data_IF_646161426078
#
_entry.id   IF_646161426078
#
_cell.length_a   1.000
_cell.length_b   1.000
_cell.length_c   1.000
_cell.angle_alpha   90.00
_cell.angle_beta   90.00
_cell.angle_gamma   90.00
#
_symmetry.space_group_name_H-M   'P 1'
#
loop_
_entity.id
_entity.type
_entity.pdbx_description
1 polymer ?
#
# COMPACT_ATOMS: atom_id res chain seq x y z
N UNK A 1 14.87 13.09 -1.50
CA UNK A 1 13.68 12.76 -1.85
C UNK A 1 12.75 12.09 -1.32
N UNK A 2 11.35 12.39 -0.81
CA UNK A 2 10.49 12.06 -0.02
C UNK A 2 9.89 11.00 -0.29
N UNK A 3 9.82 9.85 1.24
CA UNK A 3 9.18 8.74 1.16
C UNK A 3 7.34 9.08 0.72
N UNK A 4 6.60 8.37 -0.58
CA UNK A 4 5.69 8.29 -0.03
C UNK A 4 4.69 7.23 0.12
N UNK A 5 4.01 6.79 1.56
CA UNK A 5 3.68 5.88 2.29
C UNK A 5 2.00 5.81 2.14
N UNK A 6 1.38 5.06 1.09
CA UNK A 6 0.01 4.76 0.40
C UNK A 6 -0.24 4.31 1.49
N UNK A 7 -1.76 4.40 2.30
CA UNK A 7 -2.46 3.43 3.01
C UNK A 7 -2.94 4.55 4.58
N UNK A 8 -4.34 3.77 4.92
CA UNK A 8 -4.46 4.63 6.21
C UNK A 8 -3.63 4.48 7.54
N UNK A 9 -3.42 5.77 8.24
CA UNK A 9 -2.46 5.38 9.37
C UNK A 9 -3.21 4.38 10.65
N UNK A 10 -4.15 4.49 10.14
CA UNK A 10 -4.92 3.19 11.64
C UNK A 10 -4.57 1.59 10.97
N UNK A 11 -4.38 1.59 9.33
CA UNK A 11 -4.05 -0.32 9.41
C UNK A 11 -2.64 -0.14 10.07
N UNK A 12 -2.75 -1.73 10.39
CA UNK A 12 -1.58 -2.38 11.30
C UNK A 12 0.13 -2.05 10.49
N UNK A 13 -0.41 -2.63 9.29
CA UNK A 13 0.60 -2.35 7.98
C UNK A 13 1.48 -1.22 7.88
N UNK A 14 0.19 -0.37 7.30
CA UNK A 14 0.91 1.28 7.54
C UNK A 14 2.10 1.53 8.88
N UNK A 15 0.92 1.10 10.13
CA UNK A 15 1.58 1.86 11.03
C UNK A 15 2.76 0.91 11.18
N UNK A 16 3.11 0.26 10.96
CA UNK A 16 4.67 -0.54 11.52
C UNK A 16 5.50 0.27 10.19
N UNK A 17 4.97 0.76 8.84
CA UNK A 17 6.17 1.44 8.12
C UNK A 17 6.60 2.69 8.77
N UNK A 18 5.23 3.43 9.38
CA UNK A 18 5.40 4.93 9.83
C UNK A 18 6.27 5.28 10.69
N UNK A 19 6.14 4.03 11.86
CA UNK A 19 7.27 3.42 13.32
C UNK A 19 8.48 3.63 12.85
N UNK A 20 8.92 2.33 11.65
CA UNK A 20 10.06 2.03 11.37
C UNK A 20 10.90 3.85 10.42
N UNK A 21 10.11 4.28 10.04
CA UNK A 21 10.42 5.63 8.76
C UNK A 21 10.78 6.68 10.11
N UNK A 22 9.79 6.64 11.20
CA UNK A 22 9.90 7.70 12.23
C UNK A 22 11.34 7.62 12.96
N UNK A 23 11.92 5.84 13.22
CA UNK A 23 13.09 5.30 13.97
C UNK A 23 14.17 5.89 12.96
N UNK A 24 14.54 5.81 11.92
CA UNK A 24 15.32 6.25 10.96
C UNK A 24 15.12 7.36 10.50
N UNK A 25 14.49 8.72 11.05
CA UNK A 25 14.46 9.92 11.19
C UNK A 25 14.32 10.61 9.25
N UNK A 26 13.39 9.29 8.39
CA UNK A 26 13.19 9.52 7.30
C UNK A 26 11.63 10.61 6.67
N UNK A 27 12.44 11.84 6.26
CA UNK A 27 11.12 12.28 5.28
C UNK A 27 10.25 11.62 4.61
N UNK A 28 8.51 11.47 5.33
CA UNK A 28 8.26 10.86 4.56
C UNK A 28 6.43 12.11 4.10
N UNK A 29 5.91 11.11 3.62
CA UNK A 29 4.44 11.79 3.08
C UNK A 29 3.27 10.58 3.10
N UNK A 30 2.13 10.98 3.97
CA UNK A 30 0.99 9.81 4.06
C UNK A 30 0.10 10.14 3.51
N UNK A 31 -0.34 9.12 2.42
CA UNK A 31 -1.32 9.45 1.29
C UNK A 31 -2.68 8.29 2.08
N UNK A 32 -3.34 8.98 2.71
CA UNK A 32 -4.73 8.05 3.01
C UNK A 32 -5.51 8.03 2.11
N UNK A 33 -5.87 6.46 2.31
CA UNK A 33 -6.73 5.79 1.76
C UNK A 33 -7.80 4.73 2.25
N UNK A 34 -8.99 5.39 2.09
CA UNK A 34 -10.26 5.01 2.21
C UNK A 34 -11.08 2.75 1.96
N UNK A 35 -10.37 2.20 3.46
CA UNK A 35 -10.34 0.97 2.82
C UNK A 35 -11.84 0.73 2.71
N UNK A 36 -12.95 1.14 3.31
CA UNK A 36 -14.04 1.16 3.59
C UNK A 36 -14.88 1.68 2.46
N UNK A 37 -14.30 2.58 1.45
CA UNK A 37 -14.82 2.45 0.05
C UNK A 37 -14.25 2.21 -1.19
N UNK A 38 -13.10 1.03 -0.54
CA UNK A 38 -12.67 0.25 -1.64
C UNK A 38 -11.35 0.57 -2.53
N UNK A 39 -11.11 1.91 -2.03
CA UNK A 39 -9.44 2.79 -2.99
C UNK A 39 -8.94 1.68 -3.40
N UNK A 40 -8.42 0.82 -2.73
CA UNK A 40 -7.47 0.19 -2.60
C UNK A 40 -7.59 -0.94 -3.51
N UNK A 41 -8.74 -1.29 -4.51
CA UNK A 41 -8.97 -1.81 -5.92
C UNK A 41 -8.84 -0.76 -6.62
N UNK A 42 -8.92 0.20 -6.65
CA UNK A 42 -8.60 1.30 -7.66
C UNK A 42 -7.27 0.51 -8.58
N UNK A 43 -7.75 1.19 -10.03
CA UNK A 43 -6.34 0.31 -10.85
C UNK A 43 -4.88 1.16 -10.89
N UNK A 44 -4.96 2.23 -10.27
CA UNK A 44 -4.01 3.34 -10.35
C UNK A 44 -3.11 2.42 -8.59
N UNK A 45 -3.73 1.69 -7.75
CA UNK A 45 -3.36 1.57 -6.26
C UNK A 45 -2.77 0.26 -6.81
N UNK A 46 -3.47 -0.51 -7.88
CA UNK A 46 -3.51 -1.73 -8.34
C UNK A 46 -1.88 -2.14 -9.16
N UNK A 47 -1.50 -1.14 -9.92
CA UNK A 47 -0.32 -0.95 -10.64
C UNK A 47 0.68 -0.64 -9.44
N UNK A 48 0.56 -0.27 -7.95
CA UNK A 48 1.60 -0.11 -7.40
C UNK A 48 2.07 -1.61 -6.55
N UNK A 49 0.61 -1.85 -5.93
CA UNK A 49 0.65 -2.86 -5.54
C UNK A 49 -0.12 -4.07 -6.22
N UNK A 50 0.41 -4.75 -6.81
CA UNK A 50 0.32 -5.96 -7.45
C UNK A 50 -0.62 -7.24 -6.58
N UNK A 51 -0.53 -7.13 -5.09
CA UNK A 51 -0.96 -8.30 -4.14
C UNK A 51 -2.40 -8.75 -4.46
N UNK A 52 -3.52 -8.44 -5.44
CA UNK A 52 -4.69 -8.22 -5.08
C UNK A 52 -4.93 -10.53 -6.00
N UNK A 53 -5.18 -10.93 -5.05
CA UNK A 53 -5.61 -12.40 -5.18
C UNK A 53 -6.59 -12.83 -5.74
N UNK A 54 -7.54 -12.10 -6.43
CA UNK A 54 -8.87 -12.22 -7.01
C UNK A 54 -7.72 -12.08 -8.50
N UNK A 55 -6.77 -11.87 -9.41
CA UNK A 55 -5.85 -11.56 -10.26
C UNK A 55 -4.96 -12.68 -10.42
N UNK A 56 -5.14 -13.84 -9.47
CA UNK A 56 -3.89 -14.49 -9.30
C UNK A 56 -4.63 -15.91 -10.38
N UNK A 57 -5.52 -15.55 -10.98
CA UNK A 57 -6.14 -17.01 -11.78
C UNK A 57 -5.17 -16.57 -12.89
N UNK A 58 -4.79 -15.41 -13.44
CA UNK A 58 -3.98 -15.21 -14.69
C UNK A 58 -2.53 -15.32 -14.72
N UNK A 59 -2.11 -15.38 -13.09
CA UNK A 59 -0.78 -15.53 -13.21
C UNK A 59 -0.24 -17.17 -12.66
N UNK A 60 -1.19 -18.21 -12.67
CA UNK A 60 -1.01 -20.12 -12.60
C UNK A 60 -0.95 -20.18 -14.19
N UNK A 61 -1.02 -19.55 -15.06
CA UNK A 61 -1.18 -19.60 -16.73
C UNK A 61 0.66 -19.86 -17.29
N UNK A 62 1.69 -19.12 -16.12
CA UNK A 62 3.12 -19.16 -16.29
C UNK A 62 4.10 -19.83 -15.82
N UNK A 63 3.71 -21.06 -15.37
CA UNK A 63 4.56 -22.53 -14.81
C UNK A 63 3.91 -23.46 -15.78
#
# INVERSE_FOLDING_TARGET
>A
MVVKVIGPSYASASRRVLVCLIEKKVEFEIIHIDFMKGEQKQPEYLKLQTSDMRNRKNRLQIV
#
